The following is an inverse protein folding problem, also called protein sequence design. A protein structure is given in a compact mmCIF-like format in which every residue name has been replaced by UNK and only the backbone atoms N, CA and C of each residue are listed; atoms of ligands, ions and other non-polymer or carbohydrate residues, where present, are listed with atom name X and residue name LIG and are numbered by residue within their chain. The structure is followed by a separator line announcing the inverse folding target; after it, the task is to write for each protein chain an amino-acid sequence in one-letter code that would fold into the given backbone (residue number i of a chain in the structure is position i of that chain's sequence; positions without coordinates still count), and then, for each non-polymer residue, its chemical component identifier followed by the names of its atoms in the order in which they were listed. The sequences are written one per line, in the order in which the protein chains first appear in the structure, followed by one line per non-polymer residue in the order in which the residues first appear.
data_IF_024212627770
#
_entry.id   IF_024212627770
#
_cell.length_a   1.000
_cell.length_b   1.000
_cell.length_c   1.000
_cell.angle_alpha   90.00
_cell.angle_beta   90.00
_cell.angle_gamma   90.00
#
_symmetry.space_group_name_H-M   'P 1'
#
loop_
_entity.id
_entity.type
_entity.pdbx_description
1 polymer ?
#
# COMPACT_ATOMS: atom_id res chain seq x y z
N UNK A 1 -9.31 32.64 -3.18
CA UNK A 1 -9.01 32.45 -2.07
C UNK A 1 -9.99 32.92 -1.04
N UNK A 2 -11.27 32.24 -0.75
CA UNK A 2 -12.24 32.38 -0.12
C UNK A 2 -12.11 31.49 1.23
N UNK A 3 -12.03 31.97 2.35
CA UNK A 3 -12.94 31.73 3.19
C UNK A 3 -12.54 30.31 3.95
N UNK A 4 -11.50 30.16 4.48
CA UNK A 4 -11.09 28.90 5.35
C UNK A 4 -10.99 29.59 7.07
N UNK A 5 -11.28 30.54 7.34
CA UNK A 5 -11.56 31.28 8.09
C UNK A 5 -12.67 31.00 9.27
N UNK A 6 -13.75 30.48 8.77
CA UNK A 6 -15.10 30.66 8.81
C UNK A 6 -15.24 29.05 9.22
N UNK A 7 -14.99 28.59 8.78
CA UNK A 7 -14.48 26.87 8.72
C UNK A 7 -14.21 26.36 10.08
N UNK A 8 -13.40 27.53 11.12
CA UNK A 8 -12.45 27.20 11.78
C UNK A 8 -13.47 27.57 12.96
N UNK A 9 -14.43 28.22 13.18
CA UNK A 9 -15.45 28.76 14.19
C UNK A 9 -16.96 27.56 14.51
N UNK A 10 -16.92 26.78 13.35
CA UNK A 10 -18.23 26.07 13.41
C UNK A 10 -17.96 24.66 13.89
N UNK A 11 -16.54 24.10 14.41
CA UNK A 11 -16.23 23.38 14.75
C UNK A 11 -16.48 22.83 16.20
N UNK A 12 -17.59 22.02 16.45
CA UNK A 12 -17.64 20.99 17.86
C UNK A 12 -16.16 20.73 18.46
N UNK A 13 -16.03 21.21 19.83
CA UNK A 13 -15.06 20.82 20.50
C UNK A 13 -14.98 18.66 20.59
N UNK A 14 -13.78 18.55 19.75
CA UNK A 14 -14.16 17.09 19.78
C UNK A 14 -13.65 16.02 18.99
N UNK A 15 -13.66 16.79 17.25
CA UNK A 15 -12.99 16.34 16.11
C UNK A 15 -11.43 16.50 16.12
N UNK A 16 -11.19 15.32 15.93
CA UNK A 16 -9.09 15.46 15.51
C UNK A 16 -9.06 16.14 14.37
N UNK A 17 -8.15 17.17 14.33
CA UNK A 17 -7.73 18.01 12.95
C UNK A 17 -7.36 17.29 12.06
N UNK A 18 -8.55 17.48 10.96
CA UNK A 18 -8.35 16.89 9.91
C UNK A 18 -7.28 17.25 9.13
N UNK A 19 -5.67 17.01 9.46
CA UNK A 19 -4.68 17.61 8.10
C UNK A 19 -5.09 17.34 6.75
N UNK A 20 -5.24 18.16 6.36
CA UNK A 20 -5.83 18.32 4.88
C UNK A 20 -4.63 18.38 3.73
N UNK A 21 -2.99 17.76 4.19
CA UNK A 21 -2.64 17.54 3.52
C UNK A 21 -1.62 15.74 3.62
N UNK A 22 -2.63 15.14 3.26
CA UNK A 22 -1.53 13.61 3.14
C UNK A 22 -0.98 13.60 2.13
N UNK A 23 0.23 13.60 2.61
CA UNK A 23 1.53 13.16 1.63
C UNK A 23 1.98 11.73 1.65
N UNK A 24 1.71 11.39 0.20
CA UNK A 24 2.10 9.92 -0.07
C UNK A 24 3.02 9.85 -0.89
N UNK A 25 4.32 8.67 0.39
CA UNK A 25 5.37 8.70 -0.76
C UNK A 25 5.18 7.42 -1.18
N UNK A 26 5.44 7.00 -2.43
CA UNK A 26 5.49 5.37 -3.48
C UNK A 26 6.58 4.90 -3.34
N UNK A 27 7.27 3.98 -3.14
CA UNK A 27 8.02 2.98 -3.85
C UNK A 27 8.16 1.83 -4.60
N UNK A 28 8.44 1.82 -5.80
CA UNK A 28 8.08 0.31 -6.86
C UNK A 28 9.21 -0.58 -7.13
N UNK A 29 10.13 -0.91 -6.59
CA UNK A 29 11.14 -2.24 -6.99
C UNK A 29 10.78 -2.82 -7.58
N UNK A 30 11.65 -2.96 -9.00
CA UNK A 30 11.03 -4.46 -9.82
C UNK A 30 12.20 -4.54 -10.65
N UNK A 31 12.71 -6.28 -10.19
CA UNK A 31 13.63 -6.53 -10.57
C UNK A 31 13.87 -7.73 -11.13
N UNK A 32 13.81 -7.61 -12.59
CA UNK A 32 13.71 -8.87 -13.54
C UNK A 32 15.28 -9.51 -13.44
N UNK A 33 14.62 -11.02 -13.08
CA UNK A 33 16.49 -12.20 -13.20
C UNK A 33 15.52 -13.22 -14.30
N UNK A 34 16.95 -13.73 -14.52
CA UNK A 34 16.76 -15.19 -15.38
C UNK A 34 16.00 -15.37 -16.51
N UNK A 35 16.37 -14.27 -17.29
CA UNK A 35 15.56 -13.95 -18.64
C UNK A 35 14.53 -13.59 -18.42
N UNK A 36 14.22 -13.17 -17.34
CA UNK A 36 12.50 -12.95 -17.12
C UNK A 36 11.63 -13.73 -16.65
N UNK A 37 12.62 -14.98 -16.19
CA UNK A 37 11.65 -16.32 -15.65
C UNK A 37 11.41 -15.98 -14.67
N UNK A 38 12.12 -14.97 -14.00
CA UNK A 38 11.60 -14.57 -12.51
C UNK A 38 12.18 -12.99 -12.05
N UNK A 39 10.72 -12.85 -11.53
CA UNK A 39 10.46 -10.98 -11.66
C UNK A 39 10.06 -10.62 -9.94
N UNK A 40 11.05 -10.47 -9.29
CA UNK A 40 10.76 -10.05 -7.91
C UNK A 40 10.20 -8.38 -7.93
N UNK A 41 9.01 -8.17 -7.10
CA UNK A 41 8.48 -6.59 -7.31
C UNK A 41 8.75 -6.31 -5.89
N UNK A 42 9.09 -5.50 -5.04
CA UNK A 42 8.24 -4.94 -4.32
C UNK A 42 7.53 -3.43 -4.02
N UNK A 43 6.39 -3.66 -3.47
CA UNK A 43 5.92 -2.00 -3.59
C UNK A 43 5.77 -1.93 -1.79
N UNK A 44 5.70 -0.56 -1.76
CA UNK A 44 5.68 0.16 -0.59
C UNK A 44 5.14 1.56 -0.40
N UNK A 45 4.01 1.34 0.13
CA UNK A 45 3.75 3.04 0.50
C UNK A 45 3.94 3.35 1.94
N UNK A 46 3.66 4.82 2.14
CA UNK A 46 4.37 5.25 3.22
C UNK A 46 3.56 6.65 2.94
N UNK A 47 2.18 7.09 4.20
CA UNK A 47 1.71 8.17 4.24
C UNK A 47 2.37 8.88 5.51
N UNK A 48 3.24 10.17 5.04
CA UNK A 48 3.70 10.69 6.26
C UNK A 48 2.90 11.23 6.86
N UNK A 49 1.28 11.44 6.42
CA UNK A 49 0.75 12.11 7.42
C UNK A 49 -0.18 11.81 8.52
N UNK A 50 0.19 10.30 8.73
CA UNK A 50 -0.64 9.75 9.65
C UNK A 50 0.37 8.67 10.05
N UNK A 51 1.23 8.22 9.46
CA UNK A 51 2.52 7.46 9.73
C UNK A 51 2.28 5.85 9.54
N UNK A 52 1.45 5.34 8.73
CA UNK A 52 0.85 3.94 8.05
C UNK A 52 1.63 3.95 7.05
N UNK A 53 1.88 2.51 6.96
CA UNK A 53 2.84 1.96 5.74
C UNK A 53 1.70 0.67 4.82
N UNK A 54 2.05 0.79 4.07
CA UNK A 54 1.92 -0.95 2.86
C UNK A 54 3.08 -1.29 2.56
N UNK A 55 3.64 -1.91 2.88
CA UNK A 55 4.40 -3.74 1.84
C UNK A 55 3.71 -4.28 1.24
N UNK A 56 4.01 -4.37 0.16
CA UNK A 56 3.85 -5.78 -0.82
C UNK A 56 5.06 -5.88 -1.35
N UNK A 57 5.66 -7.36 -1.01
CA UNK A 57 6.22 -8.10 -1.63
C UNK A 57 5.39 -9.11 -2.39
N UNK A 58 6.11 -9.23 -3.68
CA UNK A 58 5.38 -9.95 -4.86
C UNK A 58 6.76 -10.57 -5.03
N UNK A 59 6.52 -12.27 -5.37
CA UNK A 59 8.06 -12.77 -6.46
C UNK A 59 6.96 -13.51 -7.29
N UNK A 60 7.12 -13.14 -8.66
CA UNK A 60 6.36 -13.72 -9.83
C UNK A 60 7.85 -15.12 -10.61
N UNK A 61 7.23 -16.00 -10.76
CA UNK A 61 7.90 -17.36 -11.70
C UNK A 61 7.21 -17.56 -12.81
N UNK A 62 7.74 -17.81 -13.99
CA UNK A 62 7.18 -18.29 -14.81
C UNK A 62 7.86 -19.47 -15.29
N UNK A 63 7.37 -20.20 -15.15
CA UNK A 63 7.66 -21.79 -15.45
C UNK A 63 8.13 -22.13 -16.63
N UNK A 64 6.72 -21.54 -17.75
CA UNK A 64 6.93 -21.35 -19.18
C UNK A 64 6.39 -20.06 -19.46
N UNK A 65 6.24 -20.34 -20.82
CA UNK A 65 5.24 -19.14 -21.37
C UNK A 65 4.13 -19.24 -20.89
N UNK A 66 3.59 -20.29 -20.86
CA UNK A 66 2.18 -20.63 -20.83
C UNK A 66 2.21 -20.69 -19.13
N UNK A 67 2.95 -21.07 -18.45
CA UNK A 67 2.73 -21.63 -16.86
C UNK A 67 3.48 -20.54 -15.66
N UNK A 68 2.63 -19.66 -15.53
CA UNK A 68 3.46 -18.72 -14.40
C UNK A 68 2.75 -19.07 -12.88
N UNK A 69 3.30 -18.89 -11.97
CA UNK A 69 3.04 -18.53 -10.17
C UNK A 69 3.60 -17.10 -10.06
N UNK A 70 3.11 -16.88 -9.09
CA UNK A 70 3.26 -15.49 -8.20
C UNK A 70 3.16 -15.72 -6.84
N UNK A 71 3.44 -15.20 -6.13
CA UNK A 71 3.21 -15.01 -4.70
C UNK A 71 3.80 -13.54 -3.39
N UNK A 72 2.78 -13.36 -3.39
CA UNK A 72 2.87 -12.14 -2.16
C UNK A 72 2.11 -11.55 -1.19
N UNK A 73 2.47 -11.01 -0.39
CA UNK A 73 1.98 -10.46 1.01
C UNK A 73 1.79 -9.26 1.01
N UNK A 74 0.48 -8.91 1.33
CA UNK A 74 0.33 -7.57 1.57
C UNK A 74 0.32 -7.13 3.42
N UNK A 75 0.99 -6.61 3.76
CA UNK A 75 1.90 -6.08 5.20
C UNK A 75 1.19 -4.68 5.48
N UNK A 76 -0.11 -4.45 6.09
CA UNK A 76 -0.35 -3.35 6.23
C UNK A 76 0.26 -2.54 7.61
N UNK A 77 1.07 -1.83 8.28
CA UNK A 77 0.96 -1.57 9.74
C UNK A 77 1.18 -0.11 9.36
N UNK A 78 1.54 0.56 10.83
CA UNK A 78 1.41 2.10 11.69
C UNK A 78 0.15 2.78 11.59
N UNK A 79 0.73 3.78 12.09
CA UNK A 79 -0.65 5.13 11.68
C UNK A 79 -1.44 4.64 13.33
N UNK A 80 -2.67 5.57 13.37
CA UNK A 80 -3.45 5.80 14.74
C UNK A 80 -4.46 4.70 14.14
N UNK A 81 -5.21 4.25 15.12
CA UNK A 81 -6.15 2.96 14.97
C UNK A 81 -7.31 3.43 14.04
N UNK A 82 -7.51 5.12 13.81
CA UNK A 82 -8.26 5.29 12.78
C UNK A 82 -8.13 5.90 11.30
N UNK A 83 -6.83 5.85 11.16
CA UNK A 83 -6.10 5.85 9.75
C UNK A 83 -6.57 5.00 8.79
N UNK A 84 -6.98 5.22 7.77
CA UNK A 84 -6.84 4.26 6.53
C UNK A 84 -6.47 2.83 6.19
N UNK A 85 -4.84 3.30 6.70
CA UNK A 85 -4.57 1.81 6.58
C UNK A 85 -4.06 0.88 8.05
N UNK A 86 -4.07 2.20 8.75
CA UNK A 86 -4.15 1.67 10.38
C UNK A 86 -5.20 0.75 10.69
N UNK A 87 -6.30 0.98 10.58
CA UNK A 87 -7.77 0.33 10.19
C UNK A 87 -7.09 -1.13 9.69
N UNK A 88 -6.51 -1.27 8.93
CA UNK A 88 -6.12 -2.51 7.89
C UNK A 88 -4.51 -3.55 8.60
N UNK A 89 -4.26 -2.34 9.67
CA UNK A 89 -3.01 -3.23 10.47
C UNK A 89 -3.02 -4.63 10.98
N UNK A 90 -4.01 -5.26 10.92
CA UNK A 90 -4.44 -6.35 11.29
C UNK A 90 -4.53 -7.35 10.28
N UNK A 91 -5.26 -6.80 8.83
CA UNK A 91 -5.22 -7.92 7.64
C UNK A 91 -4.17 -7.83 6.86
N UNK A 92 -3.06 -8.64 7.51
CA UNK A 92 -2.41 -8.76 6.40
C UNK A 92 -2.73 -9.68 6.08
N UNK A 93 -2.53 -10.14 4.54
CA UNK A 93 -2.95 -11.24 3.58
C UNK A 93 -1.57 -11.61 2.74
N UNK A 94 -1.35 -12.94 2.76
CA UNK A 94 -0.52 -13.51 1.62
C UNK A 94 -1.28 -14.14 0.95
N UNK A 95 -1.04 -14.16 -0.29
CA UNK A 95 -1.70 -14.47 -1.67
C UNK A 95 -0.77 -15.43 -2.29
N UNK A 96 -1.35 -16.30 -3.51
CA UNK A 96 -0.83 -17.43 -4.09
C UNK A 96 -1.85 -17.26 -5.27
N UNK A 97 -1.19 -17.21 -6.72
CA UNK A 97 -1.60 -17.16 -7.56
C UNK A 97 -0.92 -18.15 -8.91
N UNK A 98 -1.40 -19.15 -9.82
CA UNK A 98 -0.75 -19.84 -10.43
C UNK A 98 -1.85 -19.52 -11.52
N UNK A 99 -1.36 -19.30 -12.73
CA UNK A 99 -1.67 -19.14 -13.86
C UNK A 99 -1.23 -20.19 -15.27
N UNK A 100 -2.42 -20.96 -15.64
CA UNK A 100 -1.70 -21.56 -16.55
C UNK A 100 -2.54 -21.13 -17.99
N UNK A 101 -2.17 -21.19 -18.78
CA UNK A 101 -2.50 -20.70 -20.39
C UNK A 101 -2.28 -21.77 -21.71
N UNK A 102 -3.27 -22.26 -21.81
CA UNK A 102 -3.71 -23.55 -23.12
C UNK A 102 -3.73 -23.05 -24.32
#
# INVERSE_FOLDING_TARGET
MHDYSEYKKAQPGGLPKDRKTGQLATVRLTQLLMHQTMKLSLFSFYSTSEGDYLINPEIKYNFSDNIWAAIGANIFGGGEKWSQFGQLDKNDNVYLQLRYEF
#
